data_IF_693624150854
#
_entry.id   IF_693624150854
#
_cell.length_a   1.000
_cell.length_b   1.000
_cell.length_c   1.000
_cell.angle_alpha   90.00
_cell.angle_beta   90.00
_cell.angle_gamma   90.00
#
_symmetry.space_group_name_H-M   'P 1'
#
loop_
_entity.id
_entity.type
_entity.pdbx_description
1 polymer ?
#
# COMPACT_ATOMS: atom_id res chain seq x y z
N UNK A 1 15.23 -30.75 1.23
CA UNK A 1 14.92 -29.22 1.10
C UNK A 1 15.43 -28.93 -0.62
N UNK A 2 16.70 -29.33 -1.05
CA UNK A 2 17.37 -29.08 -2.42
C UNK A 2 16.83 -30.48 -3.11
N UNK A 3 16.41 -31.31 -3.10
CA UNK A 3 15.73 -31.99 -3.67
C UNK A 3 14.39 -31.53 -3.99
N UNK A 4 14.02 -31.82 -3.10
CA UNK A 4 12.29 -30.87 -3.16
C UNK A 4 12.46 -29.65 -3.70
N UNK A 5 13.27 -28.80 -3.96
CA UNK A 5 12.85 -27.64 -4.86
C UNK A 5 13.43 -28.01 -6.36
N UNK A 6 14.26 -29.04 -6.60
CA UNK A 6 14.26 -29.76 -7.69
C UNK A 6 13.28 -30.26 -8.90
N UNK A 7 12.67 -31.01 -7.59
CA UNK A 7 10.87 -31.53 -8.03
C UNK A 7 10.53 -30.90 -8.06
N UNK A 8 10.10 -29.94 -7.51
CA UNK A 8 8.91 -28.51 -7.52
C UNK A 8 9.47 -27.86 -8.61
N UNK A 9 10.93 -27.61 -9.53
CA UNK A 9 11.05 -27.35 -10.28
C UNK A 9 10.90 -27.81 -11.72
N UNK A 10 10.81 -29.64 -11.52
CA UNK A 10 10.79 -30.22 -12.60
C UNK A 10 8.76 -30.25 -13.12
N UNK A 11 8.49 -29.99 -11.57
CA UNK A 11 6.56 -30.10 -12.30
C UNK A 11 6.24 -29.14 -12.76
N UNK A 12 6.92 -27.70 -12.30
CA UNK A 12 6.48 -26.05 -13.26
C UNK A 12 7.14 -26.30 -14.04
N UNK A 13 8.07 -26.45 -14.88
CA UNK A 13 8.44 -26.92 -16.21
C UNK A 13 7.67 -27.73 -16.92
N UNK A 14 7.01 -28.77 -16.19
CA UNK A 14 6.12 -29.72 -17.33
C UNK A 14 5.14 -29.03 -17.15
N UNK A 15 4.32 -28.42 -16.16
CA UNK A 15 3.13 -27.43 -16.09
C UNK A 15 3.17 -26.21 -17.17
N UNK A 16 4.07 -25.58 -17.35
CA UNK A 16 4.28 -24.71 -18.31
C UNK A 16 4.36 -25.04 -20.01
N UNK A 17 5.49 -26.56 -19.86
CA UNK A 17 5.13 -27.09 -21.25
C UNK A 17 3.63 -27.74 -21.82
N UNK A 18 2.26 -27.93 -20.33
CA UNK A 18 1.47 -28.14 -20.89
C UNK A 18 0.33 -26.80 -21.09
N UNK A 19 1.12 -25.68 -20.53
CA UNK A 19 0.11 -24.52 -20.75
C UNK A 19 0.42 -23.81 -22.49
N UNK A 20 1.84 -24.07 -22.95
CA UNK A 20 1.99 -23.58 -24.10
C UNK A 20 1.55 -24.85 -24.92
N UNK A 21 1.11 -26.23 -25.24
CA UNK A 21 0.60 -26.87 -25.77
C UNK A 21 -0.75 -26.52 -25.92
N UNK A 22 -1.32 -26.02 -24.98
CA UNK A 22 -2.98 -25.60 -24.65
C UNK A 22 -3.20 -24.53 -25.67
N UNK A 23 -2.16 -23.50 -25.34
CA UNK A 23 -2.11 -22.22 -26.34
C UNK A 23 -2.09 -22.55 -27.63
N UNK A 24 -1.36 -23.45 -28.07
CA UNK A 24 -1.11 -23.72 -30.06
C UNK A 24 -2.19 -24.44 -30.34
N UNK A 25 -3.25 -24.85 -29.49
CA UNK A 25 -4.31 -25.14 -29.91
C UNK A 25 -5.41 -24.34 -30.34
N UNK A 26 -5.20 -23.38 -29.53
CA UNK A 26 -6.11 -22.02 -29.77
C UNK A 26 -5.23 -20.91 -30.18
N UNK A 27 -4.34 -21.19 -31.05
CA UNK A 27 -3.73 -20.26 -31.58
C UNK A 27 -4.65 -19.76 -32.90
N UNK A 28 -5.02 -18.81 -33.01
CA UNK A 28 -5.57 -17.94 -34.36
C UNK A 28 -7.34 -17.88 -33.80
N UNK A 29 -7.80 -18.56 -32.48
CA UNK A 29 -8.72 -17.98 -32.20
C UNK A 29 -9.32 -16.49 -31.71
N UNK A 30 -9.93 -15.46 -32.48
CA UNK A 30 -10.19 -13.88 -31.79
C UNK A 30 -10.69 -13.56 -30.17
N UNK A 31 -11.29 -15.19 -29.68
CA UNK A 31 -11.99 -14.76 -28.21
C UNK A 31 -10.75 -15.44 -27.67
N UNK A 32 -10.04 -16.02 -28.22
CA UNK A 32 -8.95 -16.57 -27.06
C UNK A 32 -8.06 -15.26 -26.80
N UNK A 33 -7.57 -15.02 -27.98
CA UNK A 33 -6.66 -13.98 -28.38
C UNK A 33 -7.11 -12.64 -27.36
N UNK A 34 -8.23 -12.22 -27.28
CA UNK A 34 -8.64 -11.61 -26.25
C UNK A 34 -8.56 -11.12 -25.04
N UNK A 35 -8.31 -12.52 -24.32
CA UNK A 35 -8.85 -13.30 -22.97
C UNK A 35 -7.66 -13.27 -22.91
N UNK A 36 -6.33 -13.30 -24.01
CA UNK A 36 -4.67 -13.60 -23.63
C UNK A 36 -4.13 -12.42 -23.90
N UNK A 37 -4.57 -11.33 -24.04
CA UNK A 37 -4.41 -9.94 -23.97
C UNK A 37 -4.75 -9.01 -22.54
N UNK A 38 -5.84 -9.46 -22.36
CA UNK A 38 -6.34 -9.77 -20.26
C UNK A 38 -5.09 -10.03 -19.61
N UNK A 39 -4.11 -11.31 -19.84
CA UNK A 39 -3.57 -12.08 -19.25
C UNK A 39 -2.34 -11.12 -18.80
N UNK A 40 -2.60 -10.15 -17.41
CA UNK A 40 -0.85 -10.03 -17.06
C UNK A 40 -0.47 -10.86 -16.11
N UNK A 41 0.91 -11.17 -16.78
CA UNK A 41 2.04 -12.26 -16.46
C UNK A 41 2.46 -11.22 -15.11
N UNK A 42 1.57 -10.45 -14.01
CA UNK A 42 2.03 -10.02 -12.76
C UNK A 42 2.79 -10.26 -12.03
N UNK A 43 3.27 -9.55 -11.43
CA UNK A 43 4.92 -9.24 -10.51
C UNK A 43 4.80 -10.36 -9.39
N UNK A 44 5.42 -11.42 -9.81
CA UNK A 44 5.22 -12.24 -8.62
C UNK A 44 6.55 -11.84 -7.63
N UNK A 45 5.83 -11.39 -6.41
CA UNK A 45 6.12 -11.04 -5.51
C UNK A 45 7.34 -12.01 -4.67
N UNK A 46 6.78 -12.84 -4.70
CA UNK A 46 7.99 -14.05 -3.79
C UNK A 46 8.86 -14.14 -4.67
N UNK A 47 9.29 -13.62 -5.64
CA UNK A 47 10.16 -13.87 -6.49
C UNK A 47 11.57 -12.56 -6.48
N UNK A 48 10.67 -11.36 -6.47
CA UNK A 48 11.93 -9.77 -6.69
C UNK A 48 12.67 -10.59 -5.35
N UNK A 49 14.15 -9.98 -6.11
CA UNK A 49 14.91 -9.83 -5.28
C UNK A 49 15.24 -8.76 -4.14
N UNK A 50 15.79 -9.02 -3.35
CA UNK A 50 16.10 -7.54 -2.43
C UNK A 50 16.03 -6.36 -3.06
N UNK A 51 16.36 -6.14 -4.26
CA UNK A 51 16.70 -4.43 -4.57
C UNK A 51 15.52 -4.31 -5.27
N UNK A 52 14.46 -5.24 -6.17
CA UNK A 52 13.32 -5.00 -6.75
C UNK A 52 12.15 -4.63 -5.75
N UNK A 53 12.74 -5.57 -4.71
CA UNK A 53 11.55 -5.50 -3.25
C UNK A 53 11.87 -4.39 -2.73
N UNK A 54 13.32 -3.67 -3.17
CA UNK A 54 13.26 -1.84 -2.54
C UNK A 54 12.49 -1.25 -3.31
N UNK A 55 12.40 -1.00 -4.29
CA UNK A 55 11.99 -0.43 -5.53
C UNK A 55 10.37 -0.11 -5.22
N UNK A 56 9.81 -1.85 -5.21
CA UNK A 56 8.54 -1.62 -5.27
C UNK A 56 8.05 -1.24 -3.90
N UNK A 57 8.44 -0.99 -2.70
CA UNK A 57 8.14 -0.98 -1.62
C UNK A 57 7.79 0.80 -1.79
N UNK A 58 8.21 1.23 -2.61
CA UNK A 58 8.23 2.96 -2.96
C UNK A 58 6.74 2.97 -3.47
N UNK A 59 6.12 2.24 -4.23
CA UNK A 59 5.28 2.36 -5.04
C UNK A 59 3.94 1.76 -4.07
N UNK A 60 4.26 0.71 -3.64
CA UNK A 60 3.27 0.18 -2.46
C UNK A 60 3.77 -0.19 -0.82
N UNK A 61 2.27 0.81 -0.23
CA UNK A 61 2.72 0.76 0.91
C UNK A 61 1.69 0.15 1.45
N UNK A 62 1.51 0.33 2.98
CA UNK A 62 0.46 -0.09 4.09
C UNK A 62 0.06 0.86 5.06
N UNK A 63 -1.41 1.10 5.32
CA UNK A 63 -2.26 1.79 6.74
C UNK A 63 -2.62 0.15 7.32
N UNK A 64 -1.62 0.19 8.66
CA UNK A 64 -2.17 -0.70 9.36
C UNK A 64 -3.34 -0.56 10.42
N UNK A 65 -3.91 -1.86 11.21
CA UNK A 65 -5.22 -1.82 11.57
C UNK A 65 -4.92 -0.92 13.37
N UNK A 66 -4.02 -1.09 13.30
CA UNK A 66 -3.66 -0.69 15.05
C UNK A 66 -2.42 0.75 14.92
N UNK A 67 -3.37 1.63 14.71
CA UNK A 67 -2.65 3.26 15.11
C UNK A 67 -1.51 3.26 16.32
N UNK A 68 -1.44 2.46 17.25
CA UNK A 68 -1.25 2.47 18.43
C UNK A 68 0.71 2.16 18.29
N UNK A 69 0.61 0.63 17.96
CA UNK A 69 1.25 -0.35 17.59
C UNK A 69 2.33 0.16 16.43
N UNK A 70 1.59 0.43 15.28
CA UNK A 70 2.24 1.17 14.06
C UNK A 70 3.36 1.98 14.41
N UNK A 71 3.35 3.03 15.04
CA UNK A 71 4.09 3.86 15.50
C UNK A 71 5.02 4.29 16.16
N UNK A 72 6.37 4.43 15.97
CA UNK A 72 7.22 4.33 16.99
C UNK A 72 7.38 5.51 17.70
N UNK A 73 6.98 5.28 19.33
CA UNK A 73 7.07 6.03 20.35
C UNK A 73 7.97 7.27 20.88
N UNK A 74 9.27 6.80 20.22
CA UNK A 74 10.25 7.46 20.82
C UNK A 74 10.58 8.76 19.07
N UNK A 75 9.44 8.66 18.02
CA UNK A 75 9.92 8.98 16.95
C UNK A 75 8.76 10.68 16.94
N UNK A 76 9.48 11.55 16.62
CA UNK A 76 8.42 12.48 16.46
C UNK A 76 7.81 12.22 15.03
N UNK A 77 6.54 13.19 15.06
CA UNK A 77 5.87 13.47 13.42
C UNK A 77 6.19 13.10 12.49
N UNK A 78 6.89 14.51 12.35
CA UNK A 78 8.21 14.94 11.48
C UNK A 78 9.11 13.30 11.08
N UNK A 79 9.75 13.07 11.96
CA UNK A 79 10.81 11.70 11.71
C UNK A 79 9.56 10.26 11.28
N UNK A 80 8.49 10.00 11.63
CA UNK A 80 7.80 9.40 10.85
C UNK A 80 7.47 9.79 9.81
N UNK A 81 6.93 10.65 9.42
CA UNK A 81 6.60 11.04 8.07
C UNK A 81 7.79 10.64 7.44
N UNK A 82 8.84 11.39 7.25
CA UNK A 82 10.08 11.55 6.57
C UNK A 82 10.73 10.00 6.26
N UNK A 83 10.45 9.13 7.40
CA UNK A 83 11.13 7.49 7.28
C UNK A 83 11.12 7.34 5.89
N UNK A 84 10.23 7.32 4.92
CA UNK A 84 10.12 6.66 3.92
C UNK A 84 11.02 7.22 2.40
N UNK A 85 10.87 8.48 3.07
CA UNK A 85 11.73 9.53 1.85
C UNK A 85 12.67 9.40 2.02
N UNK A 86 13.27 9.42 3.21
CA UNK A 86 15.08 9.29 3.73
C UNK A 86 15.47 8.01 3.24
N UNK A 87 14.35 6.71 3.79
CA UNK A 87 15.32 5.11 3.45
C UNK A 87 15.34 5.22 1.85
N UNK A 88 14.12 5.63 0.93
CA UNK A 88 14.58 5.58 -0.24
C UNK A 88 15.09 6.84 -1.34
N UNK A 89 15.98 7.45 -0.33
CA UNK A 89 17.06 8.40 -0.68
C UNK A 89 16.25 9.44 -1.23
N UNK A 90 14.71 9.97 -1.90
CA UNK A 90 14.54 11.02 -2.18
C UNK A 90 14.96 12.49 -1.47
N UNK A 91 15.22 12.44 -0.20
CA UNK A 91 15.68 13.54 0.37
C UNK A 91 16.70 13.21 1.39
N UNK A 92 17.75 13.72 1.43
CA UNK A 92 18.72 14.13 2.45
C UNK A 92 18.34 14.36 3.86
N UNK A 93 18.91 14.12 5.04
CA UNK A 93 17.45 14.53 6.35
C UNK A 93 18.27 15.56 6.90
N UNK A 94 18.72 16.56 6.03
CA UNK A 94 19.20 18.03 6.15
C UNK A 94 18.60 18.76 5.20
N UNK A 95 17.78 18.20 3.94
CA UNK A 95 17.71 18.71 2.88
C UNK A 95 15.93 19.87 3.15
N UNK A 96 16.35 21.51 2.97
CA UNK A 96 15.17 21.96 3.23
C UNK A 96 14.09 21.53 2.91
N UNK A 97 13.85 21.05 1.41
CA UNK A 97 12.88 20.85 0.67
C UNK A 97 12.06 19.63 1.83
N UNK A 98 12.73 18.75 2.50
CA UNK A 98 12.28 17.63 3.37
C UNK A 98 11.23 18.21 3.97
N UNK A 99 11.58 19.14 4.86
CA UNK A 99 10.63 19.87 5.48
C UNK A 99 9.38 19.85 4.89
N UNK A 100 9.76 20.93 3.61
CA UNK A 100 8.87 21.35 3.27
C UNK A 100 7.48 20.09 2.53
N UNK A 101 8.02 18.87 2.00
CA UNK A 101 7.36 17.95 1.53
C UNK A 101 6.50 17.06 2.93
N UNK A 102 7.49 16.83 3.92
CA UNK A 102 7.07 16.81 5.45
C UNK A 102 5.54 17.61 6.04
N UNK A 103 5.52 18.93 5.65
CA UNK A 103 4.21 19.65 6.40
C UNK A 103 3.03 18.96 4.80
N UNK A 104 3.15 19.51 3.85
CA UNK A 104 2.75 19.37 2.62
C UNK A 104 1.87 18.03 3.34
N UNK A 105 2.29 16.94 2.99
CA UNK A 105 2.02 15.39 3.20
C UNK A 105 0.90 15.53 4.39
N UNK A 106 1.72 16.03 5.66
CA UNK A 106 1.25 16.24 6.95
C UNK A 106 -0.90 17.32 7.05
N UNK A 107 -0.42 18.28 5.86
CA UNK A 107 -1.95 18.93 5.68
C UNK A 107 -2.57 18.21 4.79
N UNK A 108 -2.36 17.19 3.83
CA UNK A 108 -3.36 16.72 3.10
C UNK A 108 -3.85 15.76 3.63
N UNK A 109 -3.67 15.42 5.11
CA UNK A 109 -3.84 13.86 6.12
C UNK A 109 -4.84 15.12 7.14
N UNK A 110 -4.67 16.45 6.98
CA UNK A 110 -5.46 16.77 8.27
C UNK A 110 -4.84 16.77 9.17
N UNK A 111 -3.74 17.14 9.44
CA UNK A 111 -2.79 17.53 10.44
C UNK A 111 -2.08 18.71 10.28
N UNK A 112 -2.24 19.79 11.23
CA UNK A 112 -1.78 21.25 11.67
C UNK A 112 0.22 20.67 11.16
N UNK A 113 0.90 22.35 10.90
CA UNK A 113 2.26 21.77 10.58
C UNK A 113 2.78 21.94 12.12
N UNK A 114 2.27 22.41 12.84
CA UNK A 114 2.80 22.25 14.03
C UNK A 114 3.19 21.25 14.81
N UNK A 115 2.45 20.16 14.64
CA UNK A 115 2.40 19.18 15.03
C UNK A 115 4.11 18.27 14.81
N UNK A 116 4.33 18.90 13.88
CA UNK A 116 5.87 18.21 13.45
C UNK A 116 6.43 17.77 14.73
N UNK A 117 6.81 18.24 15.72
CA UNK A 117 8.15 18.54 16.55
C UNK A 117 7.51 17.53 17.46
N UNK A 118 6.20 17.26 17.75
CA UNK A 118 5.16 16.25 18.55
C UNK A 118 5.65 15.03 18.82
N UNK A 119 5.25 13.90 19.52
CA UNK A 119 5.54 12.46 19.37
C UNK A 119 4.40 11.69 19.42
N UNK A 120 4.21 10.98 18.66
CA UNK A 120 3.01 9.86 18.63
C UNK A 120 1.91 9.45 19.38
N UNK A 121 2.66 9.31 20.60
CA UNK A 121 1.99 9.36 22.42
C UNK A 121 0.77 10.34 22.38
N UNK A 122 1.28 11.24 22.23
CA UNK A 122 0.79 12.44 22.83
C UNK A 122 -0.61 12.97 21.97
N UNK A 123 -0.85 12.21 20.45
CA UNK A 123 -2.47 12.03 19.76
C UNK A 123 -3.29 11.25 20.20
N UNK A 124 -4.27 11.57 20.01
CA UNK A 124 -5.75 10.29 19.62
C UNK A 124 -5.74 9.30 18.76
N UNK A 125 -6.28 8.33 18.87
CA UNK A 125 -6.38 7.15 18.09
C UNK A 125 -6.45 7.74 16.30
N UNK A 126 -7.50 8.82 16.37
CA UNK A 126 -7.47 9.53 15.10
C UNK A 126 -6.92 9.91 14.47
N UNK A 127 -6.07 11.23 15.00
CA UNK A 127 -4.88 11.51 14.68
C UNK A 127 -3.58 10.68 14.97
N UNK A 128 -3.13 9.41 15.13
CA UNK A 128 -2.21 8.56 15.03
C UNK A 128 -2.55 7.60 13.62
N UNK A 129 -3.94 7.48 13.87
CA UNK A 129 -4.23 7.12 12.21
C UNK A 129 -3.96 8.03 10.69
N UNK A 130 -3.92 9.38 11.33
CA UNK A 130 -3.63 10.37 9.73
C UNK A 130 -1.83 10.34 9.96
N UNK A 131 -1.60 9.87 10.93
CA UNK A 131 -0.32 10.21 11.20
C UNK A 131 0.69 9.44 10.30
N UNK A 132 -0.14 7.63 10.62
CA UNK A 132 -0.08 6.40 9.62
C UNK A 132 -0.13 7.01 7.93
N UNK A 133 -1.57 7.04 7.91
CA UNK A 133 -1.60 7.50 6.60
C UNK A 133 -0.48 8.32 6.15
N UNK A 134 -0.23 9.55 6.40
CA UNK A 134 0.81 10.53 5.92
C UNK A 134 2.19 10.13 5.98
N UNK A 135 2.43 8.67 6.81
CA UNK A 135 3.45 7.85 6.56
C UNK A 135 3.67 7.28 5.55
N UNK A 136 2.37 6.58 4.91
CA UNK A 136 2.18 5.88 3.80
C UNK A 136 2.19 6.26 2.71
N UNK A 137 1.70 7.81 2.82
CA UNK A 137 1.75 8.57 1.36
C UNK A 137 3.13 9.23 0.75
N UNK A 138 4.06 9.32 2.11
CA UNK A 138 5.11 10.36 2.24
C UNK A 138 5.90 10.09 1.00
N UNK A 139 6.02 8.20 0.79
CA UNK A 139 6.56 8.03 -0.91
C UNK A 139 6.00 8.49 -2.09
N UNK A 140 5.26 8.94 -2.13
CA UNK A 140 4.04 8.67 -3.20
C UNK A 140 3.91 7.67 -4.01
N UNK A 141 2.80 7.36 -3.19
CA UNK A 141 2.56 5.33 -3.86
C UNK A 141 1.95 5.74 -4.88
N UNK A 142 1.52 4.51 -5.50
CA UNK A 142 0.71 4.01 -6.82
C UNK A 142 -0.62 3.32 -5.88
N UNK A 143 0.01 2.24 -4.92
CA UNK A 143 -1.00 1.09 -4.59
C UNK A 143 -0.54 1.46 -3.21
N UNK A 144 -1.89 1.40 -2.35
CA UNK A 144 -1.87 1.29 -0.77
C UNK A 144 -2.85 0.08 -0.47
N UNK A 145 -1.79 -0.53 0.79
CA UNK A 145 -2.98 -1.68 1.28
C UNK A 145 -3.17 -0.78 2.82
N UNK A 146 -5.33 -1.14 2.65
CA UNK A 146 -5.39 -0.63 4.10
C UNK A 146 -6.03 -1.77 4.68
N UNK A 147 -5.27 -2.21 5.63
CA UNK A 147 -5.43 -3.35 6.62
C UNK A 147 -6.38 -3.14 7.38
N UNK A 148 -7.46 -3.06 7.62
CA UNK A 148 -8.77 -3.13 9.16
C UNK A 148 -8.65 -1.81 9.31
N UNK A 149 -7.99 -0.32 8.24
CA UNK A 149 -7.64 0.88 8.40
C UNK A 149 -8.61 2.02 9.82
N UNK A 150 -9.82 1.01 9.46
CA UNK A 150 -10.32 2.25 10.93
C UNK A 150 -10.90 1.07 11.55
N UNK A 151 -10.79 0.18 11.98
CA UNK A 151 -11.96 -1.01 12.55
C UNK A 151 -11.67 -0.81 13.93
N UNK A 152 -10.35 0.14 14.83
CA UNK A 152 -9.87 0.29 16.00
C UNK A 152 -10.24 2.04 16.50
N UNK A 153 -11.07 2.74 15.71
CA UNK A 153 -11.89 3.64 15.59
C UNK A 153 -13.04 4.11 15.94
N UNK A 154 -13.63 5.27 16.87
CA UNK A 154 -14.88 5.40 17.09
C UNK A 154 -15.67 6.09 15.40
N UNK A 155 -17.00 5.67 15.61
CA UNK A 155 -17.65 5.68 14.13
C UNK A 155 -17.55 7.34 13.57
N UNK A 156 -17.57 8.22 14.06
CA UNK A 156 -17.61 9.43 13.89
C UNK A 156 -16.09 9.93 13.48
N UNK A 157 -15.17 9.25 14.29
CA UNK A 157 -13.75 9.34 13.62
C UNK A 157 -13.54 8.32 12.25
N UNK A 158 -13.89 7.54 12.19
CA UNK A 158 -13.55 5.98 11.50
C UNK A 158 -14.41 6.83 9.81
N UNK A 159 -15.83 7.31 9.80
CA UNK A 159 -16.29 8.29 8.89
C UNK A 159 -15.49 9.86 8.39
N UNK A 160 -14.60 10.30 9.10
CA UNK A 160 -13.60 11.07 9.07
C UNK A 160 -12.56 10.40 8.50
N UNK A 161 -11.84 8.96 8.26
CA UNK A 161 -10.67 8.99 8.01
C UNK A 161 -11.28 8.30 6.39
N UNK A 162 -12.28 7.65 6.45
CA UNK A 162 -12.77 6.99 5.13
C UNK A 162 -12.77 7.81 4.03
N UNK A 163 -14.04 9.23 4.61
CA UNK A 163 -13.86 10.26 3.51
C UNK A 163 -12.57 11.01 3.30
N UNK A 164 -11.21 10.65 3.99
CA UNK A 164 -10.27 11.41 3.86
C UNK A 164 -9.48 10.62 2.41
N UNK A 165 -9.22 9.29 3.30
CA UNK A 165 -9.28 8.40 2.01
C UNK A 165 -9.81 8.30 0.56
N UNK A 166 -10.98 8.74 0.80
CA UNK A 166 -11.53 8.99 -0.23
C UNK A 166 -11.19 9.85 -1.38
N UNK A 167 -10.83 11.18 -0.60
CA UNK A 167 -10.38 12.63 -1.06
C UNK A 167 -8.98 12.47 -1.70
N UNK A 168 -8.03 11.70 -0.86
CA UNK A 168 -6.96 11.33 -0.95
C UNK A 168 -6.38 10.39 -2.55
N UNK A 169 -7.43 9.21 -2.57
CA UNK A 169 -7.64 8.44 -3.75
C UNK A 169 -8.01 9.21 -5.40
N UNK A 170 -8.74 10.13 -5.00
CA UNK A 170 -8.98 10.76 -6.61
C UNK A 170 -7.72 11.82 -6.63
N UNK A 171 -7.15 12.65 -5.38
CA UNK A 171 -6.40 13.88 -5.59
C UNK A 171 -5.22 13.19 -6.43
N UNK A 172 -4.65 11.80 -5.96
CA UNK A 172 -3.48 11.65 -5.96
C UNK A 172 -3.54 10.25 -7.25
N UNK A 173 -5.06 9.91 -7.80
CA UNK A 173 -4.79 9.22 -8.07
C UNK A 173 -4.43 7.04 -7.90
N UNK A 174 -5.11 7.45 -6.34
CA UNK A 174 -4.14 6.12 -5.61
C UNK A 174 -5.16 4.81 -5.89
N UNK A 175 -4.91 3.32 -6.27
CA UNK A 175 -5.07 2.40 -5.72
C UNK A 175 -5.22 1.94 -4.36
N UNK A 176 -6.51 1.15 -4.32
CA UNK A 176 -6.52 0.82 -2.63
C UNK A 176 -7.02 -0.83 -2.71
N UNK A 177 -5.97 -1.43 -2.15
CA UNK A 177 -6.98 -2.91 -1.17
C UNK A 177 -7.33 -2.53 -0.01
N UNK A 178 -8.53 -2.60 0.14
CA UNK A 178 -8.90 -2.47 0.90
C UNK A 178 -9.66 -3.62 1.71
N UNK A 179 -9.05 -4.29 3.21
CA UNK A 179 -9.44 -5.20 3.93
C UNK A 179 -10.02 -4.57 4.89
N UNK A 180 -11.42 -5.28 5.04
CA UNK A 180 -12.34 -4.64 6.18
C UNK A 180 -13.83 -5.61 6.14
N UNK A 181 -13.78 -6.21 7.56
CA UNK A 181 -15.08 -7.08 7.30
C UNK A 181 -16.48 -5.64 8.00
N UNK A 182 -16.63 -4.98 7.74
CA UNK A 182 -17.62 -3.89 7.48
C UNK A 182 -18.10 -3.44 6.43
N UNK A 183 -19.26 -4.02 6.20
CA UNK A 183 -19.81 -4.01 4.87
C UNK A 183 -20.35 -2.68 4.66
N UNK A 184 -20.91 -1.63 5.59
CA UNK A 184 -20.99 -0.04 5.18
C UNK A 184 -19.29 0.40 4.30
N UNK A 185 -18.46 0.42 4.99
CA UNK A 185 -17.11 0.64 4.58
C UNK A 185 -17.01 0.14 3.36
N UNK A 186 -17.27 -1.06 3.24
CA UNK A 186 -16.93 -1.52 1.88
C UNK A 186 -18.05 -0.90 0.90
N UNK A 187 -19.20 -0.53 1.07
CA UNK A 187 -20.13 -0.38 0.08
C UNK A 187 -19.82 1.37 -0.36
N UNK A 188 -18.95 2.14 0.36
CA UNK A 188 -18.84 3.42 0.12
C UNK A 188 -17.70 3.52 -0.40
N UNK A 189 -16.57 2.62 -0.40
CA UNK A 189 -15.16 2.54 -0.81
C UNK A 189 -14.38 1.68 -1.84
N UNK A 190 -15.59 1.06 -2.35
CA UNK A 190 -15.10 -0.17 -3.12
C UNK A 190 -15.41 -0.05 -4.47
N UNK A 191 -14.46 -0.13 -5.09
CA UNK A 191 -14.95 -0.16 -6.96
C UNK A 191 -15.38 -1.37 -7.43
N UNK A 192 -14.85 -2.75 -6.71
CA UNK A 192 -14.75 -3.99 -6.74
C UNK A 192 -14.70 -4.39 -5.46
N UNK A 193 -15.34 -5.62 -5.63
CA UNK A 193 -15.24 -6.74 -4.28
C UNK A 193 -14.84 -8.21 -3.93
N UNK A 194 -14.30 -8.49 -3.04
CA UNK A 194 -13.20 -9.83 -3.07
C UNK A 194 -14.10 -10.45 -2.20
N UNK A 195 -15.00 -11.35 -2.04
CA UNK A 195 -15.45 -12.26 -0.83
C UNK A 195 -14.39 -13.67 -0.34
N UNK A 196 -13.26 -13.77 0.78
CA UNK A 196 -13.00 -14.99 0.84
C UNK A 196 -13.71 -15.87 1.97
#
# INVERSE_FOLDING_TARGET
IDKEIEDIKAQLKVAHAKIDELRAKYDGDEEFAKYEAYRDDGIDLARLTTNEMRHLRSDLQFIFQDPYSSLNPRMTVGQIVSEGMVAHNYYSRRSPRLQSNIIQVMEMCGLAPYFIHRYSHQFSGGQRQRIGIARALSTDPKFVVCDEAVSALDVSIQSQIINLLQDLKEQKHLTYLFITHDLSVVKYISDRIGVM
#
